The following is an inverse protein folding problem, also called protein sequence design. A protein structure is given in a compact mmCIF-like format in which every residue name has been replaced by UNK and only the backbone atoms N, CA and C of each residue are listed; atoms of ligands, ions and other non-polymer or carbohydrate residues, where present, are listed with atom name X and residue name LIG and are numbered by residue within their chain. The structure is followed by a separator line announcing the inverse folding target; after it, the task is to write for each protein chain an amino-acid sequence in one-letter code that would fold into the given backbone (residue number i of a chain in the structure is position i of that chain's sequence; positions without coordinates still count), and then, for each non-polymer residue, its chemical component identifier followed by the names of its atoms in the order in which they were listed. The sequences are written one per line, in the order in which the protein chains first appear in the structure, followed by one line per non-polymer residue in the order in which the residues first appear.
data_IF_463006352105
#
_entry.id   IF_463006352105
#
_cell.length_a   1.000
_cell.length_b   1.000
_cell.length_c   1.000
_cell.angle_alpha   90.00
_cell.angle_beta   90.00
_cell.angle_gamma   90.00
#
_symmetry.space_group_name_H-M   'P 1'
#
loop_
_entity.id
_entity.type
_entity.pdbx_description
1 polymer ?
#
# COMPACT_ATOMS: atom_id res chain seq x y z
N UNK A 1 -1.86 -0.02 16.64
CA UNK A 1 -1.95 -1.13 15.57
C UNK A 1 -1.32 -0.62 14.16
N UNK A 2 -1.20 -1.67 13.35
CA UNK A 2 0.26 -1.38 12.62
C UNK A 2 -0.63 -0.32 11.07
N UNK A 3 -1.87 -0.60 10.85
CA UNK A 3 -2.87 0.33 10.12
C UNK A 3 -3.08 1.15 10.59
N UNK A 4 -3.17 2.50 10.04
CA UNK A 4 -4.54 3.62 10.46
C UNK A 4 -5.26 4.12 8.98
N UNK A 5 -6.52 4.22 9.47
CA UNK A 5 -7.40 4.69 8.29
C UNK A 5 -6.76 5.96 7.34
N UNK A 6 -5.88 7.05 8.44
CA UNK A 6 -5.81 8.39 7.85
C UNK A 6 -3.97 8.31 7.04
N UNK A 7 -3.53 7.08 7.62
CA UNK A 7 -2.06 7.17 7.41
C UNK A 7 -1.39 5.96 6.88
N UNK A 8 -2.24 4.90 6.47
CA UNK A 8 -2.01 3.26 5.87
C UNK A 8 -0.96 2.75 6.96
N UNK A 9 -0.34 1.75 5.90
CA UNK A 9 0.02 1.22 6.80
C UNK A 9 1.52 1.42 7.73
N UNK A 10 2.19 0.95 8.83
CA UNK A 10 3.66 1.43 9.37
C UNK A 10 4.54 0.56 8.50
N UNK A 11 5.83 1.46 8.19
CA UNK A 11 7.08 0.70 7.97
C UNK A 11 7.56 0.19 8.93
N UNK A 12 7.45 0.63 10.81
CA UNK A 12 7.82 -0.01 11.51
C UNK A 12 6.85 0.05 12.65
N UNK A 13 6.95 -0.99 13.51
CA UNK A 13 5.55 -1.22 14.51
C UNK A 13 6.47 -0.51 15.52
N UNK A 14 5.61 -0.04 16.40
CA UNK A 14 5.88 0.46 17.15
C UNK A 14 6.20 2.43 17.21
N UNK A 15 6.09 2.48 16.23
CA UNK A 15 7.10 4.20 15.84
C UNK A 15 5.97 5.03 15.23
N UNK A 16 5.97 6.09 15.12
CA UNK A 16 4.69 6.98 14.63
C UNK A 16 5.23 6.99 13.37
N UNK A 17 6.23 7.31 12.48
CA UNK A 17 6.86 7.60 11.26
C UNK A 17 7.67 6.48 10.91
N UNK A 18 8.08 6.23 9.96
CA UNK A 18 6.96 6.72 8.40
C UNK A 18 6.13 5.88 8.31
N UNK A 19 5.03 6.33 7.62
CA UNK A 19 3.81 5.59 7.45
C UNK A 19 3.36 5.82 5.89
N UNK A 20 2.49 4.51 5.64
CA UNK A 20 2.06 5.24 3.96
C UNK A 20 2.72 4.93 3.40
N UNK A 21 4.07 4.49 2.79
CA UNK A 21 4.58 4.26 1.62
C UNK A 21 3.52 2.81 0.83
N UNK A 22 3.62 2.75 -0.11
CA UNK A 22 2.65 1.68 -1.12
C UNK A 22 2.80 0.89 -1.02
N UNK A 23 4.33 0.34 -0.79
CA UNK A 23 4.72 -1.07 -0.78
C UNK A 23 4.30 -1.91 0.85
N UNK A 24 4.58 -1.20 1.58
CA UNK A 24 3.87 -1.68 3.00
C UNK A 24 2.64 -1.93 2.92
N UNK A 25 1.57 -0.96 2.00
CA UNK A 25 0.50 -1.04 2.33
C UNK A 25 -0.05 -2.55 1.02
N UNK A 26 0.14 -2.55 0.19
CA UNK A 26 -0.13 -3.44 -0.93
C UNK A 26 0.49 -4.75 -0.41
N UNK A 27 1.86 -5.29 -0.06
CA UNK A 27 1.97 -6.44 0.68
C UNK A 27 1.70 -6.84 2.01
N UNK A 28 0.60 -5.88 2.60
CA UNK A 28 -0.34 -5.95 3.55
C UNK A 28 -1.48 -6.32 3.41
N UNK A 29 -1.68 -5.77 1.92
CA UNK A 29 -3.43 -6.45 1.31
C UNK A 29 -3.28 -7.70 0.73
N UNK A 30 -2.22 -8.06 0.01
CA UNK A 30 -2.04 -9.62 -0.66
C UNK A 30 -2.01 -10.65 0.64
N UNK A 31 -1.47 -10.03 1.88
CA UNK A 31 -0.84 -11.11 2.71
C UNK A 31 -2.42 -10.88 3.73
N UNK A 32 -3.11 -10.34 3.80
CA UNK A 32 -4.40 -10.07 3.92
C UNK A 32 -5.79 -11.36 3.56
N UNK A 33 -4.88 -11.32 2.10
CA UNK A 33 -6.03 -12.15 0.84
C UNK A 33 -5.50 -13.27 0.95
N UNK A 34 -4.44 -13.61 1.04
CA UNK A 34 -3.89 -15.17 1.71
C UNK A 34 -4.44 -15.53 2.74
N UNK A 35 -4.49 -14.97 4.00
CA UNK A 35 -4.77 -15.12 4.77
C UNK A 35 -6.50 -15.74 4.60
N UNK A 36 -7.26 -15.07 4.49
CA UNK A 36 -8.62 -15.14 3.88
C UNK A 36 -8.23 -16.31 3.32
N UNK A 37 -7.44 -16.75 2.27
CA UNK A 37 -8.28 -18.08 1.04
C UNK A 37 -7.61 -19.03 2.09
N UNK A 38 -6.53 -18.99 3.14
CA UNK A 38 -5.87 -19.87 4.00
C UNK A 38 -7.32 -20.07 5.19
N UNK A 39 -7.82 -19.60 5.50
CA UNK A 39 -9.12 -19.78 6.84
C UNK A 39 -10.08 -19.51 6.50
N UNK A 40 -10.43 -18.91 5.49
CA UNK A 40 -11.89 -18.67 5.13
C UNK A 40 -12.71 -17.40 6.13
N UNK A 41 -12.06 -16.77 6.78
CA UNK A 41 -12.13 -15.40 7.69
C UNK A 41 -12.60 -14.20 7.15
N UNK A 42 -13.95 -13.84 7.16
CA UNK A 42 -14.22 -12.87 6.18
C UNK A 42 -13.28 -11.59 6.86
N UNK A 43 -13.19 -11.09 7.82
CA UNK A 43 -12.29 -10.25 8.73
C UNK A 43 -11.10 -10.30 8.06
N UNK A 44 -10.12 -11.04 7.45
CA UNK A 44 -9.07 -11.08 6.17
C UNK A 44 -8.92 -10.00 5.07
N UNK A 45 -10.27 -10.97 4.50
CA UNK A 45 -10.91 -10.13 3.06
C UNK A 45 -11.34 -8.77 3.22
N UNK A 46 -11.99 -8.05 4.25
CA UNK A 46 -12.57 -6.62 5.26
C UNK A 46 -11.13 -6.19 5.04
N UNK A 47 -9.95 -6.39 5.82
CA UNK A 47 -8.67 -5.77 5.60
C UNK A 47 -8.06 -5.46 4.52
N UNK A 48 -7.99 -6.47 3.85
CA UNK A 48 -7.26 -6.32 2.43
C UNK A 48 -7.97 -5.49 1.62
N UNK A 49 -9.57 -5.43 1.62
CA UNK A 49 -10.37 -4.02 0.45
C UNK A 49 -10.44 -2.59 1.59
N UNK A 50 -10.17 -2.73 2.63
CA UNK A 50 -10.02 -1.59 2.90
C UNK A 50 -8.21 -0.80 2.95
N UNK A 51 -7.36 -1.69 3.14
CA UNK A 51 -6.29 -1.29 2.49
C UNK A 51 -6.20 -0.73 0.98
N UNK A 52 -6.42 -1.36 -0.10
CA UNK A 52 -6.57 -1.30 -1.14
C UNK A 52 -7.16 0.06 -0.94
N UNK A 53 -8.56 0.20 -0.77
CA UNK A 53 -9.38 1.19 -0.98
C UNK A 53 -8.60 2.72 -1.06
N UNK A 54 -7.92 2.49 0.63
CA UNK A 54 -6.92 3.64 0.64
C UNK A 54 -6.31 3.60 0.00
N UNK A 55 -5.29 2.66 -0.53
CA UNK A 55 -4.13 2.89 -1.87
C UNK A 55 -4.81 3.63 -2.78
N UNK A 56 -6.23 3.17 -3.48
CA UNK A 56 -7.06 3.73 -4.31
C UNK A 56 -7.15 5.31 -4.10
N UNK A 57 -7.07 5.79 -2.75
CA UNK A 57 -7.56 7.48 -2.42
C UNK A 57 -5.78 8.21 -2.90
N UNK A 58 -5.07 7.36 -1.65
CA UNK A 58 -3.95 8.17 -1.29
C UNK A 58 -2.89 8.19 -2.50
N UNK A 59 -3.08 6.82 -3.15
CA UNK A 59 -1.72 6.53 -4.45
C UNK A 59 -1.64 6.75 -5.61
N UNK A 60 -3.31 6.27 -6.10
CA UNK A 60 -3.78 6.08 -7.37
C UNK A 60 -3.22 7.51 -8.47
N UNK A 61 -2.57 7.37 -9.37
CA UNK A 61 -2.23 8.29 -10.45
C UNK A 61 -4.07 8.22 -11.76
N UNK A 62 -4.61 9.27 -11.46
CA UNK A 62 -6.18 9.14 -12.21
C UNK A 62 -5.68 9.94 -13.92
N UNK A 63 -4.19 10.26 -13.86
CA UNK A 63 -4.10 11.07 -15.55
C UNK A 63 -3.49 9.41 -16.27
N UNK A 64 -2.95 8.47 -15.33
CA UNK A 64 -1.97 7.82 -16.30
C UNK A 64 -2.07 6.04 -15.61
N UNK A 65 -3.04 5.85 -14.42
CA UNK A 65 -3.19 5.06 -13.67
C UNK A 65 -1.72 4.35 -13.25
N UNK A 66 -2.12 3.29 -12.60
CA UNK A 66 -1.52 2.46 -11.52
C UNK A 66 -1.20 3.61 -10.47
N UNK A 67 -0.20 3.36 -9.34
CA UNK A 67 0.16 3.73 -8.39
C UNK A 67 1.70 4.55 -7.78
N UNK A 68 1.43 5.90 -7.26
CA UNK A 68 2.57 6.45 -6.65
C UNK A 68 3.37 5.65 -5.70
N UNK A 69 4.38 5.67 -5.41
CA UNK A 69 5.14 5.09 -4.34
C UNK A 69 4.30 5.89 -3.14
N UNK A 70 4.29 7.08 -2.91
CA UNK A 70 4.48 8.15 -1.88
C UNK A 70 2.96 8.61 -2.51
N UNK A 71 2.31 8.84 -1.10
CA UNK A 71 0.93 9.33 -0.91
C UNK A 71 1.05 11.00 -1.52
N UNK A 72 -0.27 11.35 -2.15
CA UNK A 72 -0.30 12.98 -2.55
C UNK A 72 -0.39 13.63 -1.51
N UNK A 73 -0.46 13.36 0.03
CA UNK A 73 -0.44 14.49 0.63
C UNK A 73 1.08 14.41 1.63
N UNK A 74 2.07 13.06 1.20
CA UNK A 74 3.28 13.49 2.23
C UNK A 74 4.13 14.31 1.29
N UNK A 75 4.35 15.63 1.43
CA UNK A 75 5.30 15.96 0.97
C UNK A 75 6.69 15.83 1.72
N UNK A 76 7.72 15.03 -0.04
CA UNK A 76 9.11 14.87 0.34
C UNK A 76 9.99 15.90 0.18
N UNK A 77 11.27 16.12 0.82
CA UNK A 77 12.25 16.62 0.63
C UNK A 77 12.72 17.31 -0.22
N UNK A 78 12.77 18.33 -1.05
CA UNK A 78 13.38 18.32 -2.74
C UNK A 78 13.22 17.24 -3.69
N UNK A 79 14.53 16.30 -3.80
CA UNK A 79 14.07 14.98 -4.67
C UNK A 79 13.52 13.72 -4.08
N UNK A 80 13.87 13.72 -2.73
CA UNK A 80 12.79 12.66 -2.63
C UNK A 80 10.98 12.69 -2.37
N UNK A 81 10.87 13.92 -2.55
CA UNK A 81 9.38 14.22 -2.92
C UNK A 81 8.94 13.89 -4.64
N UNK A 82 9.79 13.47 -5.48
CA UNK A 82 9.09 12.88 -6.66
C UNK A 82 8.58 11.30 -6.15
N UNK A 83 7.39 11.51 -6.66
CA UNK A 83 6.50 10.42 -6.04
C UNK A 83 6.84 9.70 -8.27
N UNK A 84 7.90 8.54 -7.56
CA UNK A 84 7.78 7.39 -8.37
C UNK A 84 6.57 6.21 -8.74
N UNK A 85 6.79 5.96 -10.38
CA UNK A 85 5.26 4.41 -10.13
C UNK A 85 6.62 3.36 -9.88
N UNK A 86 7.06 2.40 -9.15
CA UNK A 86 7.58 1.25 -9.73
C UNK A 86 6.93 0.23 -9.78
N UNK A 87 7.54 -0.43 -11.03
CA UNK A 87 6.80 -1.67 -11.67
C UNK A 87 8.22 -2.74 -12.53
N UNK A 88 9.21 -2.35 -11.43
CA UNK A 88 10.28 -3.27 -11.55
C UNK A 88 10.39 -4.10 -10.28
N UNK A 89 10.18 -5.56 -10.91
CA UNK A 89 9.75 -6.81 -10.01
C UNK A 89 11.53 -7.72 -9.59
N UNK A 90 12.40 -6.85 -8.44
CA UNK A 90 13.74 -6.92 -8.08
C UNK A 90 13.74 -6.42 -6.55
N UNK A 91 14.54 -6.90 -5.56
CA UNK A 91 13.94 -8.07 -5.83
C UNK A 91 12.80 -8.82 -5.02
N UNK A 92 11.90 -7.65 -4.83
CA UNK A 92 10.46 -8.11 -4.11
C UNK A 92 9.64 -7.95 -5.44
N UNK A 93 8.46 -8.11 -5.69
CA UNK A 93 7.47 -7.59 -6.37
C UNK A 93 7.12 -6.38 -6.26
N UNK A 94 6.82 -5.81 -7.16
CA UNK A 94 6.57 -4.56 -7.64
C UNK A 94 5.28 -4.42 -6.83
N UNK A 95 5.38 -2.86 -6.02
CA UNK A 95 4.19 -2.66 -5.61
C UNK A 95 2.98 -2.33 -5.87
N UNK A 96 2.77 -1.55 -7.61
CA UNK A 96 2.17 -1.80 -8.71
C UNK A 96 1.90 -3.21 -9.43
N UNK A 97 2.87 -4.13 -9.48
CA UNK A 97 1.73 -5.38 -9.61
C UNK A 97 1.51 -6.09 -8.95
N UNK A 98 2.02 -6.06 -7.27
CA UNK A 98 1.09 -6.51 -6.30
C UNK A 98 0.16 -5.75 -5.97
N UNK A 99 -0.40 -4.30 -6.43
CA UNK A 99 -1.47 -3.55 -6.18
C UNK A 99 -2.62 -4.53 -7.37
N UNK A 100 -1.98 -4.77 -8.54
CA UNK A 100 -3.04 -5.12 -9.33
C UNK A 100 -3.81 -6.36 -9.05
N UNK A 101 -2.68 -7.28 -8.09
CA UNK A 101 -3.85 -8.78 -8.01
C UNK A 101 -4.02 -8.90 -6.62
N UNK A 102 -4.18 -7.43 -5.74
CA UNK A 102 -4.71 -7.64 -4.36
C UNK A 102 -6.26 -6.90 -4.73
N UNK A 103 -6.56 -6.31 -6.02
CA UNK A 103 -7.47 -5.57 -6.12
C UNK A 103 -9.43 -6.11 -6.64
#
# INVERSE_FOLDING_TARGET
EAWREQSGMAHVLGRDEPRGMLDDNVQSAAAFLDAYEATGDARWLDRSARVMAWCATAHRDDAAGGYFDLSRDRAGAAYLGTRAKPVQDAPTPSPNGVAALAL
#
